data_IF_162804334932
#
_entry.id   IF_162804334932
#
_cell.length_a   1.000
_cell.length_b   1.000
_cell.length_c   1.000
_cell.angle_alpha   90.00
_cell.angle_beta   90.00
_cell.angle_gamma   90.00
#
_symmetry.space_group_name_H-M   'P 1'
#
loop_
_entity.id
_entity.type
_entity.pdbx_description
1 polymer ?
#
# COMPACT_ATOMS: atom_id res chain seq x y z
N UNK A 1 -9.35 -16.22 19.77
CA UNK A 1 -7.90 -15.78 19.75
C UNK A 1 -7.10 -15.99 20.51
N UNK A 2 -5.61 -16.16 19.31
CA UNK A 2 -4.47 -16.38 19.63
C UNK A 2 -3.99 -15.44 19.22
N UNK A 3 -3.82 -14.86 20.20
CA UNK A 3 -1.79 -13.83 20.16
C UNK A 3 -0.72 -14.64 19.82
N UNK A 4 -0.49 -14.36 18.40
CA UNK A 4 0.68 -15.48 17.95
C UNK A 4 2.06 -14.29 17.72
N UNK A 5 2.07 -14.11 18.92
CA UNK A 5 4.02 -13.09 19.25
C UNK A 5 4.72 -14.49 18.43
N UNK A 6 4.99 -14.05 16.83
CA UNK A 6 6.26 -14.52 16.14
C UNK A 6 7.27 -13.81 17.02
N UNK A 7 7.56 -15.53 17.77
CA UNK A 7 8.96 -15.57 18.28
C UNK A 7 10.60 -15.23 17.92
N UNK A 8 11.04 -14.31 18.00
CA UNK A 8 12.23 -14.11 17.55
C UNK A 8 13.03 -12.64 18.24
N UNK A 9 12.65 -12.97 19.68
CA UNK A 9 13.46 -11.92 21.15
C UNK A 9 12.01 -10.66 20.74
N UNK A 10 13.05 -10.50 21.98
CA UNK A 10 11.74 -8.83 22.52
C UNK A 10 11.91 -7.94 21.01
N UNK A 11 11.70 -8.09 19.98
CA UNK A 11 12.56 -7.24 19.30
C UNK A 11 10.96 -7.47 17.87
N UNK A 12 10.30 -8.11 17.79
CA UNK A 12 9.61 -8.33 16.65
C UNK A 12 7.87 -7.59 16.81
N UNK A 13 7.48 -6.92 15.67
CA UNK A 13 5.92 -6.52 16.08
C UNK A 13 5.00 -7.70 15.90
N UNK A 14 3.56 -7.18 16.41
CA UNK A 14 2.67 -8.05 17.04
C UNK A 14 1.50 -7.98 16.00
N UNK A 15 1.24 -9.25 15.91
CA UNK A 15 -0.31 -9.26 14.76
C UNK A 15 -1.36 -10.58 15.71
N UNK A 16 -2.68 -10.42 15.79
CA UNK A 16 -3.79 -10.89 16.27
C UNK A 16 -4.29 -12.41 15.18
N UNK A 17 -4.06 -13.33 15.58
CA UNK A 17 -4.37 -14.28 14.41
C UNK A 17 -5.55 -14.97 15.29
N UNK A 18 -6.59 -15.42 13.90
CA UNK A 18 -8.03 -16.10 14.35
C UNK A 18 -7.86 -16.85 12.73
N UNK A 19 -8.69 -18.48 12.68
CA UNK A 19 -8.50 -19.08 11.64
C UNK A 19 -9.27 -18.22 10.47
N UNK A 20 -10.71 -17.17 10.66
CA UNK A 20 -10.99 -16.32 9.60
C UNK A 20 -10.46 -14.85 9.57
N UNK A 21 -9.80 -14.95 10.67
CA UNK A 21 -9.10 -12.86 10.63
C UNK A 21 -7.95 -12.83 11.00
N UNK A 22 -7.24 -11.66 10.22
CA UNK A 22 -5.91 -11.41 11.34
C UNK A 22 -5.93 -9.69 11.06
N UNK A 23 -5.30 -9.35 12.79
CA UNK A 23 -5.21 -8.22 12.60
C UNK A 23 -3.82 -7.67 12.66
N UNK A 24 -3.37 -6.90 12.01
CA UNK A 24 -2.31 -6.00 11.90
C UNK A 24 -2.01 -4.53 12.26
N UNK A 25 -1.07 -4.07 13.57
CA UNK A 25 -1.12 -2.89 13.95
C UNK A 25 0.14 -2.78 13.03
N UNK A 26 -0.76 -1.67 12.25
CA UNK A 26 0.59 -0.69 11.06
C UNK A 26 0.82 0.79 11.53
N UNK A 27 2.07 1.24 11.29
CA UNK A 27 2.18 2.74 11.25
C UNK A 27 2.83 3.14 9.97
N UNK A 28 3.14 4.31 10.25
CA UNK A 28 3.67 4.87 8.46
C UNK A 28 5.27 5.21 9.14
N UNK A 29 6.14 4.16 8.79
CA UNK A 29 7.49 4.60 8.41
C UNK A 29 8.31 6.24 7.70
N UNK A 30 8.59 6.89 8.51
CA UNK A 30 9.11 7.63 8.45
C UNK A 30 10.91 8.07 8.21
N UNK A 31 11.03 9.07 7.72
CA UNK A 31 12.36 9.17 7.52
C UNK A 31 13.34 8.34 6.83
N UNK A 32 14.13 7.87 7.42
CA UNK A 32 15.43 6.73 7.37
C UNK A 32 15.01 5.35 7.30
N UNK A 33 13.60 5.56 8.03
CA UNK A 33 13.49 4.24 8.23
C UNK A 33 14.11 3.64 9.67
N UNK A 34 13.46 2.67 10.12
CA UNK A 34 13.97 2.00 11.08
C UNK A 34 13.35 0.65 10.94
N UNK A 35 14.08 -0.33 10.75
CA UNK A 35 13.56 -2.35 10.90
C UNK A 35 12.74 -2.71 12.56
N UNK A 36 13.11 -1.61 13.10
CA UNK A 36 12.31 -1.91 14.48
C UNK A 36 10.58 -1.35 14.60
N UNK A 37 9.98 -2.63 15.48
CA UNK A 37 8.31 -2.15 16.11
C UNK A 37 8.65 -1.59 16.23
N UNK A 38 7.25 -0.09 15.85
CA UNK A 38 6.52 0.89 17.21
C UNK A 38 6.59 0.47 18.25
N UNK A 39 6.72 0.72 19.38
CA UNK A 39 6.20 0.73 20.38
C UNK A 39 4.76 1.05 20.47
N UNK A 40 3.23 1.04 21.22
CA UNK A 40 2.06 1.89 20.96
C UNK A 40 1.29 1.37 22.90
N UNK A 41 2.61 1.78 23.60
CA UNK A 41 2.28 1.79 25.05
C UNK A 41 0.64 1.58 25.58
N UNK A 42 -0.41 2.20 24.85
CA UNK A 42 -1.67 2.57 25.37
C UNK A 42 -2.38 1.36 24.77
N UNK A 43 -1.73 0.43 23.68
CA UNK A 43 -2.87 -0.43 23.03
C UNK A 43 -2.06 -1.97 23.36
N UNK A 44 -0.87 -1.69 24.42
CA UNK A 44 0.21 -2.75 24.56
C UNK A 44 0.25 -3.57 23.50
N UNK A 45 0.68 -3.16 22.23
CA UNK A 45 1.21 -3.70 20.87
C UNK A 45 2.75 -2.70 20.63
N UNK A 46 3.01 -3.65 19.81
CA UNK A 46 4.20 -3.64 18.82
C UNK A 46 3.80 -3.48 17.51
N UNK A 47 3.88 -2.28 16.99
CA UNK A 47 3.38 -1.76 15.34
C UNK A 47 4.27 -1.96 14.84
N UNK A 48 4.33 -3.06 13.55
CA UNK A 48 5.12 -3.16 12.11
C UNK A 48 5.00 -1.64 11.22
N UNK A 49 6.16 -0.76 11.07
CA UNK A 49 6.25 0.25 10.41
C UNK A 49 6.21 0.02 9.19
N UNK A 50 5.50 0.86 8.27
CA UNK A 50 5.61 0.35 6.39
C UNK A 50 5.78 1.72 5.88
N UNK A 51 6.40 1.55 5.03
CA UNK A 51 6.34 3.09 4.18
C UNK A 51 5.69 2.84 3.05
N UNK A 52 5.09 4.11 2.65
CA UNK A 52 4.41 4.85 1.66
C UNK A 52 2.78 4.07 2.31
N UNK A 53 2.83 3.64 3.17
CA UNK A 53 1.01 3.38 3.66
C UNK A 53 0.11 4.72 3.99
N UNK A 54 1.15 5.75 4.98
CA UNK A 54 0.67 6.85 4.79
C UNK A 54 -0.32 7.58 3.35
N UNK A 55 0.39 6.88 2.53
CA UNK A 55 -0.70 7.95 1.20
C UNK A 55 -1.68 6.81 1.15
N UNK A 56 -1.46 5.54 1.82
CA UNK A 56 -3.44 5.15 1.45
C UNK A 56 -3.90 5.02 2.60
N UNK A 57 -3.40 5.60 3.80
CA UNK A 57 -4.29 5.81 5.09
C UNK A 57 -5.03 7.29 4.75
N UNK A 58 -4.85 8.51 3.84
CA UNK A 58 -5.11 9.51 3.65
C UNK A 58 -6.02 9.50 1.92
N UNK A 59 -6.19 8.28 1.48
CA UNK A 59 -6.59 8.36 0.69
C UNK A 59 -7.75 7.19 0.62
N UNK A 60 -8.35 7.23 1.22
CA UNK A 60 -9.65 6.42 1.55
C UNK A 60 -11.18 6.92 0.89
N UNK A 61 -11.97 5.41 0.98
CA UNK A 61 -13.02 5.68 0.60
C UNK A 61 -14.06 4.44 1.59
N UNK A 62 -15.04 4.71 2.09
CA UNK A 62 -16.04 3.75 2.86
C UNK A 62 -16.81 3.20 1.27
N UNK A 63 -16.92 1.42 1.80
CA UNK A 63 -17.96 0.59 1.28
C UNK A 63 -18.79 0.33 2.18
N UNK A 64 -19.60 -0.11 1.89
CA UNK A 64 -20.87 -0.59 2.30
C UNK A 64 -21.09 -1.90 2.01
N UNK A 65 -21.17 -3.05 2.72
CA UNK A 65 -21.39 -4.41 2.70
C UNK A 65 -21.71 -4.89 3.97
N UNK A 66 -22.76 -5.29 3.69
CA UNK A 66 -24.28 -6.01 4.59
C UNK A 66 -24.45 -5.06 5.53
N UNK A 67 -23.89 -5.31 6.44
CA UNK A 67 -24.16 -4.07 7.52
C UNK A 67 -23.05 -3.66 8.65
N UNK A 68 -21.70 -3.53 7.47
CA UNK A 68 -20.75 -2.89 7.89
C UNK A 68 -20.27 -1.51 6.94
N UNK A 69 -19.30 -0.61 7.70
CA UNK A 69 -18.94 0.35 7.04
C UNK A 69 -17.40 0.14 6.97
N UNK A 70 -16.97 -0.22 6.31
CA UNK A 70 -15.83 -0.58 5.65
C UNK A 70 -15.27 0.44 5.10
N UNK A 71 -13.86 0.84 5.80
CA UNK A 71 -12.57 2.16 5.04
C UNK A 71 -11.85 1.53 4.72
N UNK A 72 -12.02 1.18 3.26
CA UNK A 72 -10.91 0.49 2.28
C UNK A 72 -9.74 1.72 1.59
N UNK A 73 -8.53 1.56 1.26
CA UNK A 73 -8.06 2.62 0.37
C UNK A 73 -8.65 3.06 -0.76
N UNK A 74 -8.60 4.33 -1.52
CA UNK A 74 -9.07 4.01 -2.74
C UNK A 74 -8.50 3.19 -4.07
N UNK A 75 -9.28 2.56 -4.92
CA UNK A 75 -8.49 1.78 -5.93
C UNK A 75 -7.35 2.60 -6.97
N UNK A 76 -7.46 3.80 -7.20
CA UNK A 76 -6.44 4.44 -7.47
C UNK A 76 -5.06 5.09 -6.26
N UNK A 77 -5.71 4.79 -4.83
CA UNK A 77 -4.76 5.49 -3.92
C UNK A 77 -3.80 3.28 -4.12
N UNK A 78 -4.42 2.50 -3.67
CA UNK A 78 -4.03 1.59 -3.96
C UNK A 78 -3.12 0.76 -5.42
N UNK A 79 -3.63 1.07 -6.81
CA UNK A 79 -2.38 1.06 -7.90
C UNK A 79 -1.52 1.47 -7.83
N UNK A 80 -1.54 3.11 -7.46
CA UNK A 80 -0.28 3.51 -7.06
C UNK A 80 0.80 3.18 -6.44
N UNK A 81 0.07 3.14 -5.25
CA UNK A 81 1.00 2.25 -3.85
C UNK A 81 2.18 1.00 -4.22
N UNK A 82 1.10 0.41 -4.96
CA UNK A 82 1.76 -0.67 -5.32
C UNK A 82 2.67 -1.29 -6.40
N UNK A 83 2.40 -0.08 -7.56
CA UNK A 83 3.53 0.32 -8.23
C UNK A 83 4.63 0.76 -7.54
N UNK A 84 4.89 1.53 -6.75
CA UNK A 84 5.80 1.96 -5.40
C UNK A 84 6.71 1.20 -4.97
N UNK A 85 5.60 0.07 -4.44
CA UNK A 85 6.14 -1.20 -3.30
C UNK A 85 6.95 -2.27 -4.00
N UNK A 86 6.67 -2.52 -5.52
CA UNK A 86 7.05 -3.43 -6.33
C UNK A 86 8.21 -3.47 -6.49
N UNK A 87 9.19 -2.88 -6.97
CA UNK A 87 10.64 -2.50 -6.89
C UNK A 87 11.39 -3.11 -5.49
N UNK A 88 10.63 -3.05 -4.44
CA UNK A 88 11.40 -4.06 -3.01
C UNK A 88 11.45 -4.71 -2.74
N UNK A 89 10.79 -6.06 -3.35
CA UNK A 89 10.69 -7.53 -3.03
C UNK A 89 11.79 -7.64 -3.73
N UNK A 90 11.48 -9.04 -2.93
CA UNK A 90 13.48 -10.03 -3.20
C UNK A 90 13.20 -10.82 -4.43
N UNK A 91 12.40 -10.80 -4.97
CA UNK A 91 12.37 -12.07 -6.20
C UNK A 91 11.29 -11.34 -7.46
N UNK A 92 12.29 -11.62 -8.58
CA UNK A 92 10.99 -11.08 -9.67
C UNK A 92 10.14 -11.99 -10.03
N UNK A 93 9.49 -13.07 -9.67
CA UNK A 93 8.21 -12.97 -10.24
C UNK A 93 7.11 -12.30 -8.85
N UNK A 94 7.54 -12.80 -8.07
CA UNK A 94 6.88 -11.65 -7.10
C UNK A 94 6.67 -9.84 -7.08
N UNK A 95 7.67 -9.47 -8.17
CA UNK A 95 7.46 -8.13 -8.64
C UNK A 95 6.56 -7.59 -9.68
N UNK A 96 6.65 -9.02 -10.97
CA UNK A 96 5.65 -9.18 -11.95
C UNK A 96 4.19 -9.13 -11.13
N UNK A 97 4.07 -10.18 -10.92
CA UNK A 97 2.66 -10.21 -9.88
C UNK A 97 1.87 -9.00 -9.28
N UNK A 98 3.38 -8.41 -8.83
CA UNK A 98 2.56 -7.07 -7.40
C UNK A 98 2.23 -6.26 -8.56
N UNK A 99 3.22 -5.35 -9.48
CA UNK A 99 2.95 -5.21 -10.90
C UNK A 99 1.98 -5.29 -11.62
N UNK A 100 1.29 -6.17 -11.85
CA UNK A 100 0.36 -6.74 -12.45
C UNK A 100 -1.14 -6.34 -11.83
N UNK A 101 -1.12 -6.92 -10.74
CA UNK A 101 -2.05 -6.48 -9.76
C UNK A 101 -2.15 -4.79 -9.63
N UNK A 102 -1.12 -4.00 -10.08
CA UNK A 102 -1.31 -2.55 -9.40
C UNK A 102 -2.21 -1.62 -11.17
N UNK A 103 -1.71 -2.72 -12.17
CA UNK A 103 -1.49 -2.31 -13.78
C UNK A 103 -2.85 -2.47 -14.05
N UNK A 104 -3.14 -3.62 -13.59
CA UNK A 104 -4.76 -4.14 -13.95
C UNK A 104 -5.98 -3.44 -13.02
N UNK A 105 -5.68 -2.79 -11.92
CA UNK A 105 -6.89 -2.03 -10.99
C UNK A 105 -6.19 -0.63 -11.81
N UNK A 106 -5.27 0.05 -12.21
CA UNK A 106 -5.29 1.84 -12.72
C UNK A 106 -5.81 1.04 -13.92
N UNK A 107 -5.57 0.39 -15.18
CA UNK A 107 -6.62 0.23 -16.20
C UNK A 107 -8.07 0.02 -16.14
N UNK A 108 -8.71 -1.06 -15.31
CA UNK A 108 -10.24 -1.14 -14.68
C UNK A 108 -10.62 0.77 -14.24
N UNK A 109 -9.86 1.41 -14.02
CA UNK A 109 -10.32 2.96 -13.74
C UNK A 109 -10.44 3.66 -14.70
N UNK A 110 -9.38 3.18 -15.55
CA UNK A 110 -9.19 4.10 -17.16
C UNK A 110 -10.21 4.36 -17.44
N UNK A 111 -10.44 2.52 -17.95
CA UNK A 111 -12.03 2.26 -18.75
C UNK A 111 -13.06 2.65 -18.03
N UNK A 112 -12.87 2.96 -16.91
CA UNK A 112 -14.69 3.81 -16.15
C UNK A 112 -14.49 4.96 -16.39
N UNK A 113 -13.14 5.96 -16.97
CA UNK A 113 -13.15 7.16 -16.56
C UNK A 113 -12.75 8.12 -15.60
N UNK A 114 -12.08 7.07 -14.89
CA UNK A 114 -11.71 7.79 -13.01
C UNK A 114 -10.16 8.19 -13.44
N UNK A 115 -9.86 8.41 -14.66
CA UNK A 115 -8.08 8.49 -15.07
C UNK A 115 -7.85 10.22 -14.50
N UNK A 116 -8.81 11.33 -14.38
CA UNK A 116 -9.11 12.71 -13.35
C UNK A 116 -8.18 12.13 -12.01
N UNK A 117 -9.42 10.92 -11.17
CA UNK A 117 -8.79 11.08 -9.85
C UNK A 117 -7.55 9.96 -9.63
N UNK A 118 -7.52 9.29 -10.78
CA UNK A 118 -5.47 8.72 -10.78
C UNK A 118 -4.85 10.00 -10.66
N UNK A 119 -4.61 10.79 -11.87
CA UNK A 119 -4.34 11.96 -12.12
C UNK A 119 -4.08 12.82 -10.42
N UNK A 120 -5.46 13.41 -9.88
CA UNK A 120 -4.92 14.24 -8.87
C UNK A 120 -4.30 13.31 -7.55
N UNK A 121 -4.31 12.03 -7.42
CA UNK A 121 -4.07 11.45 -6.46
C UNK A 121 -2.60 10.88 -6.40
N UNK A 122 -1.66 11.05 -7.95
CA UNK A 122 -0.60 11.16 -8.29
C UNK A 122 -0.20 11.99 -7.58
N UNK A 123 -0.42 13.56 -8.52
CA UNK A 123 0.14 15.02 -8.56
C UNK A 123 0.11 15.40 -6.80
N UNK A 124 -0.66 14.91 -6.19
CA UNK A 124 -0.43 15.48 -4.48
C UNK A 124 0.79 14.25 -4.12
N UNK A 125 1.27 13.44 -4.70
CA UNK A 125 2.43 12.44 -4.32
C UNK A 125 3.54 13.44 -4.34
N UNK A 126 4.65 12.98 -2.80
CA UNK A 126 5.83 13.94 -3.18
C UNK A 126 6.86 13.36 -4.41
N UNK A 127 7.02 13.82 -4.66
CA UNK A 127 8.21 14.67 -6.22
C UNK A 127 8.82 13.10 -6.37
N UNK A 128 9.78 12.49 -5.09
CA UNK A 128 10.31 11.08 -5.32
C UNK A 128 9.53 10.24 -5.99
N UNK A 129 8.00 10.09 -5.28
CA UNK A 129 7.43 8.91 -5.06
C UNK A 129 6.72 9.05 -7.13
N UNK A 130 6.52 10.33 -7.52
CA UNK A 130 5.87 10.32 -8.61
C UNK A 130 7.00 9.35 -9.69
N UNK A 131 8.40 10.05 -9.57
CA UNK A 131 9.28 9.60 -10.16
C UNK A 131 9.64 8.05 -10.27
N UNK A 132 9.50 7.65 -8.81
CA UNK A 132 9.53 5.84 -9.10
C UNK A 132 8.47 5.38 -10.09
N UNK A 133 7.35 5.93 -9.76
CA UNK A 133 6.42 5.63 -10.61
C UNK A 133 6.51 5.15 -12.17
N UNK A 134 6.93 6.61 -12.60
CA UNK A 134 7.05 6.91 -13.85
C UNK A 134 7.75 6.46 -14.53
N UNK A 135 9.07 5.71 -13.45
CA UNK A 135 10.62 4.83 -14.10
C UNK A 135 9.81 3.22 -14.35
N UNK A 136 9.00 3.19 -13.17
CA UNK A 136 8.34 1.30 -13.19
C UNK A 136 7.44 1.22 -14.45
N UNK A 137 6.79 2.69 -14.98
CA UNK A 137 5.33 2.34 -16.19
C UNK A 137 6.42 2.86 -17.38
N UNK A 138 7.94 3.19 -17.14
CA UNK A 138 8.38 3.45 -18.87
C UNK A 138 9.34 1.71 -19.00
N UNK A 139 9.75 1.79 -17.98
CA UNK A 139 10.83 0.15 -17.87
C UNK A 139 9.57 -1.21 -17.78
N UNK A 140 8.19 -0.79 -17.89
CA UNK A 140 7.58 -1.96 -18.17
C UNK A 140 6.61 -1.36 -19.60
N UNK A 141 6.73 -0.51 -20.13
CA UNK A 141 6.63 -0.10 -21.61
C UNK A 141 4.72 0.25 -21.11
N UNK A 142 4.46 0.52 -20.50
CA UNK A 142 3.24 1.21 -19.95
C UNK A 142 2.62 2.60 -20.29
N UNK A 143 2.82 2.99 -21.24
CA UNK A 143 2.64 4.16 -21.90
C UNK A 143 1.59 4.65 -21.63
N UNK A 144 0.55 4.22 -21.67
CA UNK A 144 -1.31 4.67 -21.80
C UNK A 144 -1.44 5.24 -20.38
N UNK A 145 -1.32 4.42 -19.25
CA UNK A 145 -1.00 5.11 -18.07
C UNK A 145 -0.22 5.95 -18.03
N UNK A 146 1.16 6.05 -18.25
CA UNK A 146 1.63 7.57 -18.26
C UNK A 146 1.41 8.54 -19.07
N UNK A 147 0.90 8.39 -19.96
CA UNK A 147 0.64 9.63 -20.46
C UNK A 147 -0.47 10.54 -19.70
N UNK A 148 -1.54 10.07 -18.96
CA UNK A 148 -2.95 10.32 -18.02
C UNK A 148 -1.78 10.55 -16.71
N UNK A 149 -0.46 10.81 -16.50
CA UNK A 149 0.12 11.07 -15.06
C UNK A 149 1.20 12.04 -15.58
N UNK A 150 1.57 12.27 -16.82
CA UNK A 150 2.02 13.26 -17.11
C UNK A 150 1.45 14.85 -17.76
#
# INVERSE_FOLDING_TARGET
MKVLLLPLAATGYMRLEHPEIMIEFLVPEKGRGTDKPYPLPHLGVNAQALRFIDFLIQNTIVVESEDFHIRIPHPAAFGLHKLIISKRRKTEEKLLKEMQEALNVLNTLIEQDDSKVIKAMFDNMPVKWRKKILNILEESDNRDIMSILE
#
